data_IF_773556233143
#
_entry.id   IF_773556233143
#
_cell.length_a   1.000
_cell.length_b   1.000
_cell.length_c   1.000
_cell.angle_alpha   90.00
_cell.angle_beta   90.00
_cell.angle_gamma   90.00
#
_symmetry.space_group_name_H-M   'P 1'
#
loop_
_entity.id
_entity.type
_entity.pdbx_description
1 polymer ?
#
# COMPACT_ATOMS: atom_id res chain seq x y z
N UNK A 1 -26.51 15.41 -3.95
CA UNK A 1 -25.80 15.15 -5.14
C UNK A 1 -25.57 14.00 -4.47
N UNK A 2 -26.14 13.19 -5.63
CA UNK A 2 -26.54 11.30 -6.05
C UNK A 2 -25.02 11.24 -6.44
N UNK A 3 -24.28 10.49 -5.55
CA UNK A 3 -22.83 9.97 -6.15
C UNK A 3 -23.15 8.74 -6.26
N UNK A 4 -22.91 8.19 -7.88
CA UNK A 4 -23.63 6.89 -8.16
C UNK A 4 -21.94 5.82 -8.07
N UNK A 5 -22.12 5.15 -7.06
CA UNK A 5 -20.91 4.38 -6.52
C UNK A 5 -21.10 2.69 -7.52
N UNK A 6 -20.04 2.54 -7.84
CA UNK A 6 -19.72 1.55 -9.30
C UNK A 6 -20.08 0.43 -8.52
N UNK A 7 -19.93 -0.10 -7.56
CA UNK A 7 -19.73 -1.25 -6.64
C UNK A 7 -20.59 -0.79 -5.40
N UNK A 8 -22.08 -0.56 -5.56
CA UNK A 8 -23.03 -0.77 -4.84
C UNK A 8 -23.22 -1.39 -3.49
N UNK A 9 -22.66 -2.85 -2.88
CA UNK A 9 -22.89 -3.75 -1.96
C UNK A 9 -21.59 -2.99 -0.77
N UNK A 10 -20.13 -2.77 -1.59
CA UNK A 10 -19.30 -2.19 -0.68
C UNK A 10 -19.69 -0.92 -0.05
N UNK A 11 -19.27 -0.04 -1.10
CA UNK A 11 -20.13 1.53 -0.44
C UNK A 11 -21.23 1.32 0.50
N UNK A 12 -22.46 0.37 0.67
CA UNK A 12 -23.01 0.16 1.21
C UNK A 12 -23.00 0.27 2.75
N UNK A 13 -21.67 -1.19 2.41
CA UNK A 13 -21.38 -1.69 3.90
C UNK A 13 -20.49 -0.65 4.59
N UNK A 14 -19.91 0.12 3.72
CA UNK A 14 -18.62 1.02 4.16
C UNK A 14 -19.73 2.43 4.79
N UNK A 15 -20.34 2.84 3.95
CA UNK A 15 -21.90 3.94 4.60
C UNK A 15 -22.47 3.22 5.89
N UNK A 16 -22.65 2.62 5.91
CA UNK A 16 -23.48 1.56 6.94
C UNK A 16 -22.47 1.13 8.19
N UNK A 17 -21.72 1.29 7.99
CA UNK A 17 -20.39 1.66 9.43
C UNK A 17 -19.55 2.36 9.88
N UNK A 18 -19.84 3.77 8.76
CA UNK A 18 -19.56 5.00 9.10
C UNK A 18 -20.81 5.55 9.83
N UNK A 19 -22.11 5.58 9.87
CA UNK A 19 -22.98 5.53 10.57
C UNK A 19 -23.25 4.73 11.99
N UNK A 20 -22.58 4.15 12.05
CA UNK A 20 -22.20 3.57 13.70
C UNK A 20 -21.45 3.60 14.28
N UNK A 21 -20.38 4.40 13.77
CA UNK A 21 -19.08 4.27 14.38
C UNK A 21 -17.78 5.26 13.70
N UNK A 22 -16.95 5.77 14.36
CA UNK A 22 -15.59 6.08 13.75
C UNK A 22 -14.73 4.65 13.15
N UNK A 23 -14.68 5.42 11.66
CA UNK A 23 -13.38 4.37 11.26
C UNK A 23 -12.10 4.73 11.06
N UNK A 24 -11.10 3.78 11.12
CA UNK A 24 -9.54 4.25 11.53
C UNK A 24 -8.77 3.72 10.22
N UNK A 25 -8.78 5.13 9.33
CA UNK A 25 -7.58 4.15 8.19
C UNK A 25 -6.61 4.48 8.84
N UNK A 26 -5.42 3.30 7.90
CA UNK A 26 -3.77 3.11 8.51
C UNK A 26 -3.31 4.64 8.12
N UNK A 27 -1.73 4.24 8.85
CA UNK A 27 -1.13 5.27 8.68
C UNK A 27 0.17 5.14 7.90
N UNK A 28 0.94 6.15 7.72
CA UNK A 28 1.93 6.31 6.56
C UNK A 28 2.85 4.93 6.04
N UNK A 29 2.83 4.07 4.67
CA UNK A 29 3.19 3.06 4.44
C UNK A 29 4.63 3.50 4.38
N UNK A 30 5.36 4.42 3.69
CA UNK A 30 6.48 4.73 3.54
C UNK A 30 7.45 4.88 4.95
N UNK A 31 6.72 5.82 5.58
CA UNK A 31 7.42 5.50 7.27
C UNK A 31 7.94 4.49 7.88
N UNK A 32 6.91 3.01 7.39
CA UNK A 32 7.21 1.60 8.23
C UNK A 32 8.38 1.47 7.36
N UNK A 33 8.42 1.54 6.16
CA UNK A 33 9.28 1.03 5.15
C UNK A 33 10.42 1.03 5.31
N UNK A 34 10.84 2.24 5.97
CA UNK A 34 11.86 3.08 6.23
C UNK A 34 12.49 2.53 7.59
N UNK A 35 11.92 1.87 8.44
CA UNK A 35 12.32 1.12 9.57
C UNK A 35 13.35 0.35 8.95
N UNK A 36 12.90 -0.83 7.84
CA UNK A 36 13.80 -1.88 7.47
C UNK A 36 14.69 -1.66 6.84
N UNK A 37 14.81 -0.45 6.87
CA UNK A 37 16.79 -0.32 6.02
C UNK A 37 17.46 -0.99 4.72
N UNK A 38 15.79 -1.09 4.23
CA UNK A 38 16.24 -1.27 3.20
C UNK A 38 16.83 -1.14 1.60
N UNK A 39 18.05 -1.58 0.67
CA UNK A 39 18.94 -1.19 -0.11
C UNK A 39 18.26 -1.29 -1.44
N UNK A 40 19.04 -0.90 -2.63
CA UNK A 40 18.54 -1.05 -3.77
C UNK A 40 18.36 -2.09 -4.32
N UNK A 41 19.42 -3.24 -3.77
CA UNK A 41 19.04 -4.78 -4.51
C UNK A 41 17.81 -5.19 -3.80
N UNK A 42 17.56 -5.29 -3.02
CA UNK A 42 15.96 -5.70 -2.00
C UNK A 42 14.77 -5.32 -3.00
N UNK A 43 15.01 -3.78 -3.52
CA UNK A 43 13.96 -3.32 -4.76
C UNK A 43 13.83 -4.01 -5.60
N UNK A 44 14.90 -4.78 -6.02
CA UNK A 44 15.39 -5.25 -7.30
C UNK A 44 14.60 -6.69 -7.01
N UNK A 45 14.95 -7.34 -6.23
CA UNK A 45 14.44 -8.84 -5.71
C UNK A 45 15.12 -9.28 -6.69
N UNK A 46 14.42 -10.67 -7.18
CA UNK A 46 14.45 -11.57 -8.26
C UNK A 46 13.82 -10.91 -9.14
N UNK A 47 13.03 -10.42 -9.46
CA UNK A 47 12.22 -10.16 -10.60
C UNK A 47 13.10 -9.08 -11.86
N UNK A 48 13.78 -7.74 -11.22
CA UNK A 48 14.33 -7.02 -11.44
C UNK A 48 15.84 -6.70 -11.70
N UNK A 49 16.31 -8.43 -11.39
CA UNK A 49 18.06 -8.31 -10.60
C UNK A 49 18.94 -7.58 -12.09
N UNK A 50 17.98 -7.78 -13.21
CA UNK A 50 18.93 -7.41 -14.42
C UNK A 50 18.92 -6.14 -14.52
N UNK A 51 18.38 -5.36 -14.01
CA UNK A 51 17.75 -3.69 -14.81
C UNK A 51 18.86 -2.85 -13.81
N UNK A 52 19.36 -2.22 -15.39
CA UNK A 52 20.36 -1.07 -14.70
C UNK A 52 19.99 0.26 -14.23
N UNK A 53 18.92 0.45 -13.38
CA UNK A 53 18.39 1.37 -12.86
C UNK A 53 18.31 1.66 -11.57
N UNK A 54 18.49 2.46 -10.83
CA UNK A 54 18.17 2.53 -9.47
C UNK A 54 16.58 2.27 -9.23
N UNK A 55 16.07 1.63 -8.15
CA UNK A 55 15.44 0.70 -7.94
C UNK A 55 14.74 1.49 -6.35
N UNK A 56 15.73 1.64 -5.61
CA UNK A 56 15.46 2.01 -4.11
C UNK A 56 14.39 3.67 -3.77
N UNK A 57 13.81 3.43 -3.52
CA UNK A 57 12.11 4.49 -3.10
C UNK A 57 11.14 4.35 -3.96
N UNK A 58 11.44 3.57 -4.73
CA UNK A 58 10.00 2.88 -5.59
C UNK A 58 9.22 1.70 -4.85
N UNK A 59 8.40 2.58 -3.28
CA UNK A 59 8.15 1.46 -2.45
C UNK A 59 6.88 0.46 -3.29
N UNK A 60 6.32 0.87 -4.35
CA UNK A 60 5.09 0.29 -4.66
C UNK A 60 5.87 -1.55 -5.71
N UNK A 61 6.82 -1.45 -6.00
CA UNK A 61 7.38 -2.03 -6.60
C UNK A 61 8.01 -3.27 -5.15
N UNK A 62 7.54 -3.24 -4.00
CA UNK A 62 8.16 -3.89 -2.78
C UNK A 62 7.02 -5.32 -2.89
N UNK A 63 5.64 -4.59 -3.14
CA UNK A 63 4.40 -5.71 -2.96
C UNK A 63 5.23 -7.27 -4.17
N UNK A 64 6.04 -6.51 -5.08
CA UNK A 64 6.39 -7.90 -6.33
C UNK A 64 7.53 -8.51 -5.05
N UNK A 65 8.72 -7.48 -4.80
CA UNK A 65 9.58 -8.27 -4.10
C UNK A 65 10.39 -8.25 -3.23
N UNK A 66 9.87 -7.84 -2.19
CA UNK A 66 9.31 -8.13 -0.62
C UNK A 66 8.36 -8.31 -0.23
N UNK A 67 6.86 -8.71 -0.54
CA UNK A 67 5.77 -8.98 -0.28
C UNK A 67 5.29 -9.63 1.03
N UNK A 68 6.25 -9.90 2.36
CA UNK A 68 6.06 -10.16 3.42
C UNK A 68 6.35 -9.21 4.34
N UNK A 69 7.07 -8.55 3.90
CA UNK A 69 7.74 -6.69 4.41
C UNK A 69 6.08 -6.11 4.60
N UNK A 70 5.61 -6.08 2.82
CA UNK A 70 4.09 -4.89 2.95
C UNK A 70 3.19 -5.63 3.11
N UNK A 71 3.14 -6.87 4.09
CA UNK A 71 1.79 -7.92 4.66
C UNK A 71 1.72 -7.31 5.48
N UNK A 72 3.53 -7.81 6.29
CA UNK A 72 3.92 -7.48 7.82
C UNK A 72 3.27 -6.11 8.40
N UNK A 73 3.60 -4.78 7.53
CA UNK A 73 3.28 -3.47 7.50
C UNK A 73 1.94 -3.21 7.86
N UNK A 74 0.92 -3.82 7.03
CA UNK A 74 -0.56 -3.92 6.76
C UNK A 74 -1.28 -4.67 8.26
N UNK A 75 -0.25 -6.05 8.74
CA UNK A 75 -0.84 -6.90 10.00
C UNK A 75 -0.80 -5.56 11.06
N UNK A 76 0.35 -4.82 11.28
CA UNK A 76 1.23 -3.90 11.78
C UNK A 76 -0.05 -2.72 12.24
N UNK A 77 -0.63 -2.62 11.11
CA UNK A 77 -1.75 -1.49 10.94
C UNK A 77 -2.81 -1.82 11.64
N UNK A 78 -3.46 -3.13 11.09
CA UNK A 78 -4.87 -3.81 11.60
C UNK A 78 -4.39 -4.09 12.88
N UNK A 79 -3.40 -4.86 13.51
CA UNK A 79 -3.22 -4.98 15.13
C UNK A 79 -3.58 -3.23 15.83
N UNK A 80 -3.15 -2.34 15.52
CA UNK A 80 -3.17 -0.91 15.85
C UNK A 80 -4.59 -0.58 15.88
N UNK A 81 -5.02 -1.52 15.62
CA UNK A 81 -6.83 -1.06 15.12
C UNK A 81 -7.02 -0.40 13.93
N UNK A 82 -6.31 -0.10 13.09
CA UNK A 82 -7.05 0.18 11.77
C UNK A 82 -8.46 -0.88 11.20
N UNK A 83 -9.12 -0.08 10.73
CA UNK A 83 -10.16 -0.49 10.15
C UNK A 83 -10.25 -0.85 8.11
N UNK A 84 -9.35 0.40 7.92
CA UNK A 84 -9.29 0.39 6.44
C UNK A 84 -7.43 0.78 5.81
N UNK A 85 -7.43 -0.15 5.35
CA UNK A 85 -6.08 -0.10 4.71
C UNK A 85 -5.59 0.72 3.81
N UNK A 86 -5.23 1.26 3.16
CA UNK A 86 -5.02 1.69 1.71
C UNK A 86 -3.58 0.80 0.82
N UNK A 87 -3.82 0.19 -0.18
CA UNK A 87 -2.60 -0.23 -0.85
C UNK A 87 -1.37 0.30 -1.16
N UNK A 88 -0.46 -0.41 -1.28
CA UNK A 88 0.84 -0.06 -1.34
C UNK A 88 1.18 0.34 -2.97
N UNK A 89 1.02 1.23 -3.32
CA UNK A 89 -0.28 1.80 -4.86
C UNK A 89 -0.03 2.93 -5.34
N UNK A 90 0.51 3.57 -4.32
CA UNK A 90 0.81 5.41 -4.54
C UNK A 90 1.08 6.04 -5.52
N UNK A 91 2.24 5.26 -5.70
CA UNK A 91 2.89 5.62 -7.27
C UNK A 91 3.01 4.55 -8.28
N UNK A 92 1.71 3.58 -8.31
CA UNK A 92 1.58 2.72 -9.43
C UNK A 92 1.10 3.29 -10.36
N UNK A 93 1.26 4.29 -11.11
CA UNK A 93 0.97 4.74 -12.56
C UNK A 93 2.12 4.55 -13.42
N UNK A 94 1.55 4.18 -14.91
CA UNK A 94 2.50 3.96 -16.45
C UNK A 94 3.51 5.43 -15.96
N UNK A 95 2.95 6.66 -15.55
CA UNK A 95 3.76 7.72 -15.91
C UNK A 95 5.03 7.88 -14.34
N UNK A 96 5.04 6.93 -13.49
CA UNK A 96 5.43 7.28 -12.35
C UNK A 96 6.46 6.24 -12.54
N UNK A 97 6.23 4.68 -12.99
CA UNK A 97 6.96 3.77 -13.16
C UNK A 97 7.52 3.81 -14.50
N UNK A 98 7.60 4.74 -15.80
CA UNK A 98 8.17 4.89 -16.92
C UNK A 98 9.84 5.65 -16.88
N UNK A 99 10.17 5.15 -15.41
CA UNK A 99 11.71 6.11 -15.17
C UNK A 99 13.07 4.76 -16.27
#
# INVERSE_FOLDING_TARGET
MNIHYSNTETASKLLHALEQRILLLDGAMGTMIQRHGLKDADYHGKRFAGWDVNLKGMNDLLVLTQPDIIRGIHEEYLEAGADILETNSFNATPSDLAR
#
